data_IF_488170795787
#
_entry.id   IF_488170795787
#
_cell.length_a   1.000
_cell.length_b   1.000
_cell.length_c   1.000
_cell.angle_alpha   90.00
_cell.angle_beta   90.00
_cell.angle_gamma   90.00
#
_symmetry.space_group_name_H-M   'P 1'
#
loop_
_entity.id
_entity.type
_entity.pdbx_description
1 polymer ?
#
# COMPACT_ATOMS: atom_id res chain seq x y z
N UNK A 1 -1.12 19.15 22.49
CA UNK A 1 -1.34 18.80 21.38
C UNK A 1 -2.69 18.71 20.92
N UNK A 2 -2.81 19.55 19.60
CA UNK A 2 -4.68 19.90 19.22
C UNK A 2 -5.61 18.82 19.16
N UNK A 3 -6.77 18.88 19.36
CA UNK A 3 -7.68 17.78 19.21
C UNK A 3 -8.15 17.34 17.94
N UNK A 4 -6.97 18.24 17.13
CA UNK A 4 -7.45 17.92 15.28
C UNK A 4 -6.18 17.61 14.85
N UNK A 5 -4.73 17.57 15.21
CA UNK A 5 -3.67 17.12 14.84
C UNK A 5 -3.45 15.77 14.72
N UNK A 6 -4.79 14.94 15.15
CA UNK A 6 -4.24 13.05 15.28
C UNK A 6 -5.67 12.77 14.60
N UNK A 7 -5.64 11.15 13.90
CA UNK A 7 -6.82 10.49 13.98
C UNK A 7 -7.86 10.52 15.37
N UNK A 8 -6.84 9.83 16.01
CA UNK A 8 -7.35 9.90 17.62
C UNK A 8 -8.42 10.92 17.91
N UNK A 9 -7.98 12.52 18.10
CA UNK A 9 -8.39 14.02 18.47
C UNK A 9 -9.87 13.98 17.14
N UNK A 10 -9.75 13.52 16.12
CA UNK A 10 -10.87 13.78 15.11
C UNK A 10 -12.47 12.55 15.92
N UNK A 11 -11.52 11.66 16.30
CA UNK A 11 -12.87 10.33 16.51
C UNK A 11 -12.92 10.87 18.08
N UNK A 12 -12.67 11.85 18.91
CA UNK A 12 -12.80 12.41 19.75
C UNK A 12 -14.04 13.55 19.84
N UNK A 13 -13.47 14.43 18.75
CA UNK A 13 -14.09 15.58 18.41
C UNK A 13 -15.80 15.09 17.81
N UNK A 14 -15.49 13.81 17.07
CA UNK A 14 -16.92 13.27 16.51
C UNK A 14 -17.56 13.04 17.50
N UNK A 15 -17.62 12.22 18.67
CA UNK A 15 -18.01 11.86 19.85
C UNK A 15 -18.75 12.87 20.29
N UNK A 16 -17.73 13.95 20.34
CA UNK A 16 -18.17 15.08 20.99
C UNK A 16 -19.38 15.74 20.93
N UNK A 17 -19.41 15.91 19.52
CA UNK A 17 -19.99 17.27 18.58
C UNK A 17 -21.83 16.25 18.32
N UNK A 18 -21.10 14.70 18.10
CA UNK A 18 -22.43 13.98 18.23
C UNK A 18 -23.04 12.77 19.35
N UNK A 19 -21.88 12.70 20.20
CA UNK A 19 -22.86 12.79 21.54
C UNK A 19 -22.71 11.17 21.55
N UNK A 20 -22.82 10.73 20.62
CA UNK A 20 -22.76 8.74 20.28
C UNK A 20 -21.42 7.73 20.66
N UNK A 21 -21.86 6.44 21.10
CA UNK A 21 -20.91 5.83 21.07
C UNK A 21 -20.11 5.11 19.82
N UNK A 22 -19.02 4.68 19.73
CA UNK A 22 -18.10 4.50 18.89
C UNK A 22 -18.59 3.49 17.41
N UNK A 23 -19.37 2.47 18.46
CA UNK A 23 -20.07 1.73 17.49
C UNK A 23 -21.45 2.14 16.86
N UNK A 24 -22.07 3.69 17.04
CA UNK A 24 -22.83 4.40 16.64
C UNK A 24 -22.33 4.86 15.42
N UNK A 25 -21.22 5.64 15.96
CA UNK A 25 -20.30 6.58 14.83
C UNK A 25 -20.06 5.74 13.46
N UNK A 26 -19.70 4.59 14.20
CA UNK A 26 -19.28 3.54 12.55
C UNK A 26 -20.92 3.22 11.52
N UNK A 27 -21.95 2.77 12.11
CA UNK A 27 -23.14 2.58 11.80
C UNK A 27 -23.54 3.53 10.73
N UNK A 28 -23.20 5.23 11.31
CA UNK A 28 -23.60 6.69 10.93
C UNK A 28 -22.78 6.49 9.34
N UNK A 29 -21.33 6.36 9.38
CA UNK A 29 -20.43 6.42 8.68
C UNK A 29 -21.08 5.28 7.64
N UNK A 30 -21.15 3.93 7.79
CA UNK A 30 -21.66 2.95 6.29
C UNK A 30 -23.08 3.64 6.03
N UNK A 31 -23.97 4.20 6.71
CA UNK A 31 -25.08 4.62 6.45
C UNK A 31 -24.84 5.88 5.24
N UNK A 32 -23.87 6.60 5.40
CA UNK A 32 -23.08 7.53 4.79
C UNK A 32 -22.53 6.95 2.83
N UNK A 33 -22.09 5.92 3.24
CA UNK A 33 -21.64 4.72 2.22
C UNK A 33 -20.20 4.40 2.84
N UNK A 34 -19.90 5.02 3.64
CA UNK A 34 -18.34 4.52 4.04
C UNK A 34 -18.19 2.88 4.63
N UNK A 35 -16.91 1.97 3.53
CA UNK A 35 -16.57 0.81 4.36
C UNK A 35 -15.65 1.31 5.85
N UNK A 36 -15.95 1.23 6.68
CA UNK A 36 -15.76 1.37 8.17
C UNK A 36 -16.59 0.22 9.12
N UNK A 37 -15.11 -0.25 9.80
CA UNK A 37 -15.72 -0.99 10.85
C UNK A 37 -15.66 -0.17 12.02
N UNK A 38 -16.47 -0.79 12.86
CA UNK A 38 -16.41 -0.02 14.42
C UNK A 38 -15.47 -0.45 15.27
N UNK A 39 -14.61 -1.94 15.40
CA UNK A 39 -13.18 -2.09 16.09
C UNK A 39 -12.35 -1.39 15.39
N UNK A 40 -11.86 -0.86 13.94
CA UNK A 40 -11.23 -0.09 13.37
C UNK A 40 -11.09 1.12 13.92
N UNK A 41 -12.11 1.73 14.53
CA UNK A 41 -12.63 3.31 15.25
C UNK A 41 -12.49 3.51 15.96
N UNK A 42 -12.49 2.14 17.08
CA UNK A 42 -11.75 1.99 18.29
C UNK A 42 -10.50 1.41 18.27
N UNK A 43 -10.00 0.77 17.49
CA UNK A 43 -8.15 0.49 17.86
C UNK A 43 -7.96 1.82 17.84
N UNK A 44 -8.17 2.46 16.51
CA UNK A 44 -7.60 4.14 15.98
C UNK A 44 -8.29 4.90 17.28
N UNK A 45 -9.42 5.00 18.45
CA UNK A 45 -9.20 5.75 19.24
C UNK A 45 -8.38 5.58 20.43
N UNK A 46 -8.58 4.15 20.48
CA UNK A 46 -7.05 3.89 21.49
C UNK A 46 -5.49 3.87 20.92
N UNK A 47 -5.26 4.29 20.34
CA UNK A 47 -3.99 4.25 19.76
C UNK A 47 -3.23 2.69 19.56
N UNK A 48 -3.65 1.88 19.50
CA UNK A 48 -3.79 0.35 19.33
C UNK A 48 -3.83 -0.29 18.04
N UNK A 49 -4.37 0.54 16.91
CA UNK A 49 -4.14 0.57 15.53
C UNK A 49 -3.23 0.35 14.74
N UNK A 50 -2.10 -1.16 14.73
CA UNK A 50 -1.17 -1.37 14.33
C UNK A 50 -0.65 -0.79 12.94
N UNK A 51 -1.91 -0.74 11.96
CA UNK A 51 -1.81 -0.75 10.54
C UNK A 51 -2.23 0.85 9.81
N UNK A 52 -1.41 0.86 8.67
CA UNK A 52 -2.30 2.14 7.84
C UNK A 52 -3.55 2.24 7.77
N UNK A 53 -4.10 3.09 8.05
CA UNK A 53 -5.69 3.10 7.93
C UNK A 53 -5.38 3.72 6.33
N UNK A 54 -6.76 3.15 5.84
CA UNK A 54 -6.76 2.99 4.12
C UNK A 54 -7.47 4.57 4.10
N UNK A 55 -7.06 5.15 2.79
CA UNK A 55 -7.84 6.40 2.32
C UNK A 55 -9.09 6.59 2.95
N UNK A 56 -10.31 5.99 2.46
CA UNK A 56 -11.22 5.98 3.08
C UNK A 56 -12.09 5.97 4.14
N UNK A 57 -11.36 4.97 5.25
CA UNK A 57 -11.19 5.12 6.70
C UNK A 57 -10.52 6.62 6.86
N UNK A 58 -9.66 7.39 6.54
CA UNK A 58 -9.47 8.43 6.55
C UNK A 58 -10.07 9.34 6.31
N UNK A 59 -10.83 9.42 5.62
CA UNK A 59 -11.97 10.27 4.58
C UNK A 59 -13.40 9.82 5.84
N UNK A 60 -13.71 8.52 5.92
CA UNK A 60 -14.70 8.62 6.73
C UNK A 60 -14.54 8.95 8.05
N UNK A 61 -13.68 9.04 8.90
CA UNK A 61 -13.28 10.04 9.79
C UNK A 61 -13.83 11.59 9.76
N UNK A 62 -12.72 12.26 8.88
CA UNK A 62 -13.10 13.14 8.09
C UNK A 62 -14.25 13.57 8.68
N UNK A 63 -15.38 12.81 7.87
CA UNK A 63 -16.56 13.12 7.76
C UNK A 63 -17.49 13.39 9.24
N UNK A 64 -16.95 11.93 9.95
CA UNK A 64 -17.47 12.22 11.28
C UNK A 64 -17.21 13.11 12.18
N UNK A 65 -15.96 13.91 11.94
CA UNK A 65 -16.11 15.10 12.77
C UNK A 65 -15.91 16.42 12.25
N UNK A 66 -16.82 16.39 10.77
CA UNK A 66 -16.94 17.02 10.32
C UNK A 66 -16.12 18.26 9.46
N UNK A 67 -15.02 17.79 9.67
CA UNK A 67 -13.94 18.20 9.21
C UNK A 67 -13.23 17.93 7.46
N UNK A 68 -12.69 19.11 6.59
CA UNK A 68 -12.56 18.56 5.35
C UNK A 68 -11.56 17.72 5.23
N UNK A 69 -11.59 16.98 3.81
CA UNK A 69 -10.33 15.89 3.59
C UNK A 69 -9.07 16.25 3.70
N UNK A 70 -8.54 17.23 3.24
CA UNK A 70 -7.66 18.45 3.86
C UNK A 70 -6.87 18.06 5.48
N UNK A 71 -7.68 18.55 6.26
CA UNK A 71 -7.78 18.44 7.96
C UNK A 71 -7.57 17.04 8.00
N UNK A 72 -8.33 15.82 7.89
CA UNK A 72 -8.20 14.60 7.71
C UNK A 72 -6.64 13.67 7.18
N UNK A 73 -6.69 14.00 6.57
CA UNK A 73 -5.19 13.90 5.82
C UNK A 73 -3.88 13.82 6.72
N UNK A 74 -4.06 15.08 6.74
CA UNK A 74 -2.74 16.11 7.56
C UNK A 74 -3.12 15.36 8.70
N UNK A 75 -4.43 15.10 9.65
CA UNK A 75 -3.88 14.24 11.19
C UNK A 75 -3.57 12.97 10.94
N UNK A 76 -3.80 12.29 9.55
CA UNK A 76 -3.34 10.89 9.72
C UNK A 76 -1.54 11.24 9.30
N UNK A 77 -1.08 11.91 8.89
CA UNK A 77 -0.07 12.53 8.63
C UNK A 77 0.73 12.50 6.93
N UNK A 78 -0.76 12.56 5.77
CA UNK A 78 -0.49 12.25 5.10
C UNK A 78 -1.30 13.36 3.94
N UNK A 79 -0.88 13.72 2.47
CA UNK A 79 -1.54 14.42 1.73
C UNK A 79 -2.26 13.80 1.29
N UNK A 80 -3.82 14.55 0.86
CA UNK A 80 -4.93 13.82 0.50
C UNK A 80 -4.41 13.80 -1.10
N UNK A 81 -5.13 12.76 -1.28
CA UNK A 81 -4.83 11.94 -2.84
C UNK A 81 -5.63 12.43 -3.78
N UNK A 82 -4.73 12.85 -4.91
CA UNK A 82 -5.77 13.50 -5.76
C UNK A 82 -6.75 13.02 -6.69
N UNK A 83 -7.43 12.95 -7.41
CA UNK A 83 -8.29 11.92 -8.75
C UNK A 83 -7.86 11.27 -8.54
N UNK A 84 -8.12 9.61 -9.14
CA UNK A 84 -8.14 8.88 -9.28
C UNK A 84 -7.28 9.14 -10.81
N UNK A 85 -5.73 8.01 -10.33
CA UNK A 85 -4.77 8.93 -11.69
C UNK A 85 -5.02 8.48 -12.85
N UNK A 86 -6.17 7.35 -13.51
CA UNK A 86 -6.41 7.05 -14.55
C UNK A 86 -7.23 8.15 -14.82
N UNK A 87 -8.28 8.95 -14.38
CA UNK A 87 -8.98 10.07 -15.00
C UNK A 87 -7.93 11.41 -15.38
N UNK A 88 -6.45 11.03 -14.88
CA UNK A 88 -5.47 12.51 -15.37
C UNK A 88 -4.78 11.97 -16.43
N UNK A 89 -5.04 10.45 -17.13
CA UNK A 89 -4.04 10.12 -18.04
C UNK A 89 -4.77 10.45 -19.58
N UNK A 90 -3.72 10.64 -20.26
CA UNK A 90 -3.72 11.36 -21.57
C UNK A 90 -5.05 10.03 -22.69
N UNK A 91 -5.41 10.87 -23.38
CA UNK A 91 -6.04 9.65 -24.15
C UNK A 91 -5.19 8.90 -25.45
N UNK A 92 -5.76 7.81 -25.15
CA UNK A 92 -5.03 6.89 -26.16
C UNK A 92 -3.61 6.05 -24.69
N UNK A 93 -3.52 6.07 -23.95
CA UNK A 93 -2.69 5.37 -22.95
C UNK A 93 -3.41 3.78 -23.63
N UNK A 94 -4.61 3.78 -23.22
CA UNK A 94 -4.86 2.19 -23.70
C UNK A 94 -4.70 1.46 -25.05
N UNK A 95 -4.18 2.49 -25.70
CA UNK A 95 -3.27 1.97 -27.31
C UNK A 95 -1.92 1.99 -26.99
N UNK A 96 -1.10 2.13 -25.81
CA UNK A 96 0.20 1.67 -25.58
C UNK A 96 0.03 -0.14 -25.90
N UNK A 97 1.52 -0.50 -26.41
CA UNK A 97 1.86 -1.61 -27.02
C UNK A 97 1.97 -2.39 -25.24
N UNK A 98 2.25 -3.80 -25.58
CA UNK A 98 2.87 -4.49 -24.61
C UNK A 98 3.28 -4.05 -23.97
N UNK A 99 4.61 -3.65 -24.44
CA UNK A 99 5.99 -3.43 -24.18
C UNK A 99 6.18 -1.68 -23.55
N UNK A 100 5.44 -1.45 -24.56
CA UNK A 100 5.60 0.44 -23.96
C UNK A 100 4.92 0.83 -22.03
N UNK A 101 3.65 -0.24 -22.32
CA UNK A 101 2.48 -0.43 -20.79
C UNK A 101 3.48 -1.30 -20.01
N UNK A 102 4.70 -2.08 -20.16
CA UNK A 102 5.15 -2.44 -19.27
C UNK A 102 6.11 -1.87 -19.32
N UNK A 103 6.75 -0.32 -19.51
CA UNK A 103 7.69 -0.10 -19.36
C UNK A 103 6.92 1.22 -18.66
N UNK A 104 6.11 1.75 -18.99
CA UNK A 104 5.49 2.72 -18.49
C UNK A 104 5.24 2.20 -16.51
N UNK A 105 4.63 1.30 -16.11
CA UNK A 105 4.29 0.42 -14.77
C UNK A 105 5.91 0.54 -14.40
N UNK A 106 6.88 0.29 -14.85
CA UNK A 106 8.14 0.02 -14.39
C UNK A 106 8.85 1.10 -13.73
N UNK A 107 8.59 2.29 -14.67
CA UNK A 107 8.74 3.56 -14.13
C UNK A 107 7.93 3.83 -12.97
N UNK A 108 6.47 3.39 -13.15
CA UNK A 108 5.54 4.05 -11.59
C UNK A 108 5.96 3.19 -10.39
N UNK A 109 6.23 2.21 -10.80
CA UNK A 109 7.17 1.24 -9.88
C UNK A 109 8.34 1.58 -8.86
N UNK A 110 9.19 2.21 -9.46
CA UNK A 110 10.18 2.70 -9.44
C UNK A 110 10.09 4.11 -8.71
N UNK A 111 9.54 5.11 -8.95
CA UNK A 111 8.99 6.47 -8.04
C UNK A 111 8.02 6.30 -6.58
N UNK A 112 7.18 5.06 -6.98
CA UNK A 112 6.35 4.32 -6.05
C UNK A 112 7.46 3.94 -4.35
N UNK A 113 8.54 2.98 -4.86
CA UNK A 113 9.38 2.59 -4.24
C UNK A 113 10.57 3.65 -3.59
N UNK A 114 10.88 4.38 -4.30
CA UNK A 114 11.64 5.62 -4.14
C UNK A 114 11.22 6.82 -2.74
N UNK A 115 9.67 7.07 -2.94
CA UNK A 115 8.96 7.53 -2.49
C UNK A 115 8.61 7.06 -0.72
N UNK A 116 8.47 5.41 -1.12
CA UNK A 116 8.33 4.73 0.06
C UNK A 116 9.19 4.44 1.12
N UNK A 117 11.06 4.76 0.64
CA UNK A 117 12.18 4.82 1.01
C UNK A 117 11.92 6.15 1.57
N UNK A 118 11.66 7.44 1.06
CA UNK A 118 12.23 8.71 1.47
C UNK A 118 10.79 8.90 2.89
N UNK A 119 9.89 8.26 2.82
CA UNK A 119 9.07 8.39 3.76
C UNK A 119 9.71 7.56 5.27
N UNK A 120 10.12 6.28 5.00
CA UNK A 120 10.97 5.65 5.81
C UNK A 120 11.79 6.20 6.34
N UNK A 121 12.59 6.76 5.66
CA UNK A 121 13.58 7.21 6.43
C UNK A 121 13.92 8.32 7.34
N UNK A 122 12.63 9.31 6.96
CA UNK A 122 11.97 10.43 7.90
C UNK A 122 11.39 9.79 9.03
N UNK A 123 11.06 8.49 9.60
CA UNK A 123 10.66 8.04 10.82
C UNK A 123 12.01 7.67 11.22
N UNK A 124 13.09 7.41 11.07
CA UNK A 124 14.48 6.87 11.85
C UNK A 124 15.05 8.41 12.07
N UNK A 125 14.82 9.21 11.76
CA UNK A 125 15.94 10.82 12.19
C UNK A 125 15.24 11.32 13.74
N UNK A 126 13.95 10.84 14.12
CA UNK A 126 13.65 11.67 15.68
C UNK A 126 13.90 10.41 16.51
N UNK A 127 14.93 10.66 17.20
CA UNK A 127 16.08 10.03 18.03
C UNK A 127 17.59 10.07 18.13
N UNK A 128 17.79 11.57 18.66
CA UNK A 128 19.47 11.58 19.19
C UNK A 128 19.28 10.64 20.45
N UNK A 129 19.88 9.71 20.73
CA UNK A 129 19.89 9.05 21.79
C UNK A 129 20.80 9.69 22.52
N UNK A 130 20.60 10.45 24.23
CA UNK A 130 21.45 10.62 24.73
C UNK A 130 22.59 9.86 25.49
N UNK A 131 23.95 10.24 24.57
CA UNK A 131 24.85 10.04 25.27
C UNK A 131 25.11 9.64 26.54
N UNK A 132 25.31 8.76 27.24
CA UNK A 132 26.16 9.18 29.07
C UNK A 132 27.36 9.16 28.48
N UNK A 133 27.65 10.34 29.07
CA UNK A 133 28.92 10.86 29.51
C UNK A 133 29.55 9.76 30.69
N UNK A 134 30.59 9.17 30.76
CA UNK A 134 30.84 8.79 31.55
C UNK A 134 32.41 8.28 31.94
N UNK A 135 32.77 9.91 32.62
CA UNK A 135 34.05 9.95 32.96
C UNK A 135 34.98 9.02 33.89
N UNK A 136 36.18 8.51 34.07
CA UNK A 136 36.83 7.93 35.02
C UNK A 136 37.67 7.18 34.61
N UNK A 137 38.98 7.52 34.47
CA UNK A 137 40.51 7.03 35.57
C UNK A 137 40.30 5.68 35.41
N UNK A 138 41.85 4.24 35.34
CA UNK A 138 42.54 4.70 35.21
C UNK A 138 43.27 2.80 34.56
N UNK A 139 44.64 2.79 34.13
CA UNK A 139 45.71 2.24 34.39
C UNK A 139 46.63 2.18 33.52
N UNK A 140 48.31 2.47 33.63
CA UNK A 140 49.46 2.57 33.35
C UNK A 140 49.75 0.94 32.91
N UNK A 141 49.79 0.31 31.76
CA UNK A 141 51.13 -0.73 31.31
C UNK A 141 52.05 -0.28 30.29
N UNK A 142 52.76 -0.65 30.12
CA UNK A 142 54.46 -0.28 29.62
C UNK A 142 54.81 -1.88 28.09
N UNK A 143 54.73 -1.62 27.24
CA UNK A 143 55.58 -2.50 26.51
C UNK A 143 55.88 -2.23 24.80
N UNK A 144 56.80 -1.69 24.44
CA UNK A 144 57.61 -1.86 23.69
C UNK A 144 57.16 -2.15 22.00
N UNK A 145 57.77 -1.20 21.19
CA UNK A 145 58.83 -2.06 20.24
C UNK A 145 58.41 -1.90 18.71
N UNK A 146 59.15 -1.03 17.95
CA UNK A 146 59.35 -1.45 16.64
C UNK A 146 58.43 -1.63 15.53
N UNK A 147 58.19 -0.42 14.42
CA UNK A 147 58.18 -0.44 12.88
C UNK A 147 57.20 -1.93 12.10
N UNK A 148 57.06 -1.17 11.03
CA UNK A 148 57.42 -0.27 10.42
C UNK A 148 55.99 -0.09 9.34
N UNK A 149 55.82 0.98 8.85
CA UNK A 149 54.85 1.08 7.04
C UNK A 149 54.93 0.38 6.12
N UNK A 150 53.46 0.05 5.53
CA UNK A 150 53.19 -0.71 4.53
C UNK A 150 52.54 0.04 3.55
N UNK A 151 53.19 1.00 2.81
CA UNK A 151 52.15 1.18 1.40
C UNK A 151 51.26 0.52 0.88
N UNK A 152 50.01 0.45 0.05
CA UNK A 152 49.76 -0.37 -0.53
C UNK A 152 50.49 -0.15 -2.29
N UNK A 153 50.93 -0.92 -3.09
CA UNK A 153 51.20 -1.32 -4.09
C UNK A 153 50.25 -0.38 -5.20
N UNK A 154 50.83 0.37 -5.80
CA UNK A 154 50.88 0.75 -7.57
C UNK A 154 50.13 -0.41 -8.20
N UNK A 155 49.04 -0.21 -8.49
CA UNK A 155 48.86 -1.41 -9.79
C UNK A 155 48.60 -0.47 -10.94
N UNK A 156 49.73 -1.01 -11.74
CA UNK A 156 49.88 -0.77 -13.56
C UNK A 156 49.24 -1.19 -14.28
N UNK A 157 47.96 -1.21 -14.84
CA UNK A 157 48.14 -1.46 -16.08
C UNK A 157 47.82 -2.41 -16.70
N UNK A 158 45.80 -1.80 -16.75
CA UNK A 158 45.67 -2.61 -18.13
C UNK A 158 44.53 -1.30 -18.61
N UNK A 159 44.52 -0.62 -19.45
CA UNK A 159 43.54 -0.36 -19.99
C UNK A 159 42.69 -1.44 -20.98
N UNK A 160 41.26 -1.76 -20.30
CA UNK A 160 40.58 -2.77 -21.28
C UNK A 160 39.89 -2.00 -22.48
N UNK A 161 40.42 -1.81 -23.72
CA UNK A 161 39.50 -1.14 -24.64
C UNK A 161 38.07 -1.06 -24.73
N UNK A 162 36.96 0.19 -25.49
CA UNK A 162 36.37 0.37 -25.58
C UNK A 162 35.79 -0.77 -26.97
N UNK A 163 34.45 -1.63 -26.76
CA UNK A 163 34.06 -2.21 -27.62
C UNK A 163 33.61 -1.50 -28.90
N UNK A 164 33.77 -1.18 -30.13
CA UNK A 164 33.47 -0.42 -31.58
C UNK A 164 32.54 -0.45 -31.31
N UNK A 165 31.45 0.63 -31.94
CA UNK A 165 30.69 0.26 -32.68
C UNK A 165 30.50 0.09 -34.24
N UNK A 166 30.53 -1.45 -34.28
CA UNK A 166 30.19 -1.95 -35.73
C UNK A 166 30.09 -3.60 -35.39
N UNK A 167 28.78 -3.98 -34.73
CA UNK A 167 27.95 -5.44 -35.54
C UNK A 167 26.96 -4.98 -35.33
N UNK A 168 26.34 -4.97 -36.52
CA UNK A 168 24.17 -5.51 -36.59
C UNK A 168 24.74 -6.81 -36.41
N UNK A 169 23.94 -7.41 -35.82
CA UNK A 169 23.14 -8.52 -36.16
C UNK A 169 22.28 -8.70 -37.39
N UNK A 170 22.81 -9.22 -38.48
CA UNK A 170 22.26 -9.90 -39.61
C UNK A 170 20.48 -10.83 -38.86
N UNK A 171 19.25 -10.44 -39.67
CA UNK A 171 18.33 -11.00 -39.68
C UNK A 171 18.37 -12.94 -39.92
N UNK A 172 18.70 -14.13 -38.80
CA UNK A 172 18.35 -15.15 -39.42
C UNK A 172 16.94 -15.41 -39.99
N UNK A 173 16.84 -15.65 -41.16
CA UNK A 173 15.56 -15.94 -41.80
C UNK A 173 15.77 -17.69 -41.39
N UNK A 174 14.32 -18.32 -41.08
CA UNK A 174 14.37 -19.70 -41.04
C UNK A 174 13.15 -19.67 -40.71
N UNK A 175 11.97 -19.95 -41.58
CA UNK A 175 10.44 -19.94 -41.75
C UNK A 175 10.36 -21.44 -41.54
N UNK A 176 9.45 -22.73 -40.38
CA UNK A 176 9.04 -23.82 -40.74
C UNK A 176 8.28 -24.33 -39.30
N UNK A 177 7.28 -24.04 -39.06
CA UNK A 177 6.48 -24.89 -39.41
C UNK A 177 6.29 -26.16 -38.27
N UNK A 178 5.20 -26.08 -37.46
CA UNK A 178 4.61 -27.77 -36.83
C UNK A 178 3.86 -26.82 -35.78
N UNK A 179 2.73 -26.76 -35.74
CA UNK A 179 1.36 -27.44 -35.51
C UNK A 179 1.12 -28.51 -34.48
N UNK A 180 0.21 -28.10 -33.70
CA UNK A 180 -0.64 -29.11 -32.90
C UNK A 180 0.13 -29.26 -31.55
N UNK A 181 -0.67 -29.05 -30.20
CA UNK A 181 -0.92 -29.55 -29.37
C UNK A 181 -1.97 -28.66 -28.24
N UNK A 182 -3.05 -29.66 -28.48
CA UNK A 182 -4.04 -29.72 -27.24
C UNK A 182 -4.82 -28.71 -26.85
N UNK A 183 -5.77 -28.13 -26.66
CA UNK A 183 -7.09 -27.42 -25.50
C UNK A 183 -7.45 -28.36 -24.35
N UNK A 184 -6.93 -28.60 -23.42
CA UNK A 184 -8.09 -29.62 -22.76
C UNK A 184 -8.35 -28.77 -21.19
N UNK A 185 -9.63 -28.01 -21.30
CA UNK A 185 -9.68 -27.20 -20.21
C UNK A 185 -11.11 -26.79 -20.02
N UNK A 186 -11.77 -28.08 -19.86
CA UNK A 186 -13.16 -27.92 -19.53
C UNK A 186 -14.43 -27.30 -18.48
N UNK A 187 -14.34 -26.45 -18.86
CA UNK A 187 -15.48 -26.09 -18.19
C UNK A 187 -16.12 -26.13 -16.91
N UNK A 188 -15.60 -25.40 -15.78
CA UNK A 188 -16.83 -24.99 -14.46
C UNK A 188 -17.53 -24.55 -14.77
N UNK A 189 -17.97 -23.75 -15.87
CA UNK A 189 -18.76 -23.18 -16.41
C UNK A 189 -20.46 -23.56 -16.26
N UNK A 190 -20.08 -25.14 -17.23
CA UNK A 190 -21.74 -25.55 -17.97
C UNK A 190 -22.06 -26.48 -16.87
N UNK A 191 -21.31 -26.57 -15.62
CA UNK A 191 -21.88 -26.89 -14.17
C UNK A 191 -22.85 -26.41 -13.28
N UNK A 192 -22.72 -25.02 -13.45
CA UNK A 192 -23.66 -23.51 -12.76
C UNK A 192 -24.55 -23.54 -13.99
N UNK A 193 -24.71 -23.78 -14.80
CA UNK A 193 -26.30 -23.65 -15.29
C UNK A 193 -27.22 -25.06 -15.20
N UNK A 194 -27.14 -25.86 -14.78
CA UNK A 194 -27.89 -27.27 -14.71
C UNK A 194 -28.55 -26.79 -12.88
N UNK A 195 -28.11 -25.73 -12.15
CA UNK A 195 -29.05 -25.69 -10.79
C UNK A 195 -30.02 -24.81 -10.83
N UNK A 196 -30.44 -23.99 -11.87
CA UNK A 196 -31.26 -23.03 -12.06
C UNK A 196 -32.26 -23.09 -12.08
N UNK A 197 -32.82 -24.36 -12.73
CA UNK A 197 -34.31 -24.67 -13.11
C UNK A 197 -34.67 -25.91 -12.55
N UNK A 198 -35.01 -25.63 -11.91
CA UNK A 198 -36.36 -26.24 -11.43
C UNK A 198 -37.29 -25.01 -10.62
N UNK A 199 -38.77 -25.15 -11.13
CA UNK A 199 -39.88 -24.01 -10.55
C UNK A 199 -40.15 -24.00 -9.61
N UNK A 200 -40.73 -23.09 -8.82
CA UNK A 200 -41.28 -22.89 -7.95
C UNK A 200 -42.64 -23.36 -7.97
N UNK A 201 -43.08 -24.52 -7.04
CA UNK A 201 -44.84 -25.26 -7.11
C UNK A 201 -45.00 -24.14 -5.49
N UNK A 202 -45.82 -23.24 -5.80
CA UNK A 202 -46.57 -22.38 -5.20
C UNK A 202 -48.15 -23.32 -4.99
N UNK A 203 -48.53 -23.74 -3.72
CA UNK A 203 -50.14 -24.08 -3.30
C UNK A 203 -50.06 -23.25 -1.90
N UNK A 204 -51.12 -22.45 -2.45
CA UNK A 204 -51.68 -21.64 -1.07
C UNK A 204 -52.77 -22.43 -0.56
N UNK A 205 -52.94 -22.12 0.56
CA UNK A 205 -55.23 -22.39 0.47
C UNK A 205 -54.82 -23.62 1.78
N UNK A 206 -55.28 -23.71 2.44
CA UNK A 206 -56.19 -22.96 3.59
C UNK A 206 -56.36 -23.32 4.86
N UNK A 207 -56.69 -22.55 5.99
CA UNK A 207 -57.05 -22.55 7.27
C UNK A 207 -58.61 -22.77 6.76
N UNK A 208 -59.14 -23.28 8.07
CA UNK A 208 -59.21 -22.90 9.96
C UNK A 208 -60.22 -24.37 10.44
N UNK A 209 -59.65 -24.21 11.96
CA UNK A 209 -61.01 -24.56 12.65
C UNK A 209 -60.97 -25.40 13.40
N UNK A 210 -61.15 -25.59 14.83
CA UNK A 210 -61.49 -26.81 15.66
C UNK A 210 -60.45 -27.91 16.77
N UNK A 211 -60.78 -27.54 17.43
CA UNK A 211 -61.61 -27.81 18.64
C UNK A 211 -61.55 -29.34 19.46
N UNK A 212 -61.60 -28.89 20.74
CA UNK A 212 -61.65 -29.81 21.82
C UNK A 212 -60.43 -30.56 22.06
#
# INVERSE_FOLDING_TARGET
MNEIETLQGLIHLARRERGTSIRQLALQAKGAGFKIVGTTLNAIEKGTYKSEPSDETVRAIGWLAGVSDDVAFAAAGRRVPGPPFAEELPPGVDDLSPRERKAAIEMLRTLIAQRQEINDGKRTDEDPEPRPEASGTVDSSQGSGDRPRRSPPMNDGKVTALPSRDQAPEPDERPQRLAARHVKGGSKEKQRRRAETAPEDQSQGEGPEGGA
#
